data_IF_298803319660
#
_entry.id   IF_298803319660
#
_cell.length_a   1.000
_cell.length_b   1.000
_cell.length_c   1.000
_cell.angle_alpha   90.00
_cell.angle_beta   90.00
_cell.angle_gamma   90.00
#
_symmetry.space_group_name_H-M   'P 1'
#
loop_
_entity.id
_entity.type
_entity.pdbx_description
1 polymer ?
2 non-polymer ?
3 water ?
#
# COMPACT_ATOMS: atom_id res chain seq x y z
N UNK A 1 -20.39 -13.63 6.48
CA UNK A 1 -19.00 -13.37 6.86
C UNK A 1 -18.08 -13.15 5.66
N UNK A 2 -18.23 -13.97 4.62
CA UNK A 2 -17.49 -13.74 3.38
C UNK A 2 -18.16 -12.59 2.62
N UNK A 3 -17.40 -11.52 2.40
CA UNK A 3 -17.94 -10.33 1.73
C UNK A 3 -17.99 -10.44 0.22
N UNK A 4 -17.48 -11.52 -0.37
CA UNK A 4 -17.51 -11.71 -1.82
C UNK A 4 -16.87 -10.54 -2.53
N UNK A 5 -15.64 -10.21 -2.11
CA UNK A 5 -15.00 -8.97 -2.51
C UNK A 5 -14.68 -8.90 -4.01
N UNK A 6 -14.47 -10.05 -4.66
CA UNK A 6 -14.28 -10.05 -6.11
C UNK A 6 -15.44 -9.35 -6.82
N UNK A 7 -16.67 -9.62 -6.40
CA UNK A 7 -17.86 -9.04 -7.02
C UNK A 7 -18.35 -7.78 -6.31
N UNK A 8 -18.08 -7.64 -5.01
CA UNK A 8 -18.70 -6.58 -4.23
C UNK A 8 -18.38 -5.20 -4.78
N UNK A 9 -19.31 -4.26 -4.56
CA UNK A 9 -19.00 -2.87 -4.86
C UNK A 9 -18.09 -2.32 -3.76
N UNK A 10 -17.07 -1.58 -4.15
CA UNK A 10 -16.08 -1.10 -3.20
C UNK A 10 -15.94 0.40 -3.34
N UNK A 11 -16.02 1.11 -2.21
CA UNK A 11 -15.75 2.54 -2.14
C UNK A 11 -14.65 2.74 -1.10
N UNK A 12 -13.57 3.39 -1.51
CA UNK A 12 -12.49 3.71 -0.59
C UNK A 12 -12.62 5.18 -0.21
N UNK A 13 -12.69 5.46 1.09
CA UNK A 13 -12.77 6.82 1.61
C UNK A 13 -11.44 7.15 2.26
N UNK A 14 -10.75 8.17 1.74
CA UNK A 14 -9.51 8.65 2.34
C UNK A 14 -9.31 10.09 1.89
N UNK A 15 -8.23 10.70 2.38
CA UNK A 15 -7.88 12.05 1.97
C UNK A 15 -7.27 12.06 0.57
N UNK A 16 -7.13 13.26 -0.01
CA UNK A 16 -6.61 13.37 -1.37
C UNK A 16 -5.08 13.44 -1.35
N UNK A 17 -4.50 12.37 -0.80
CA UNK A 17 -3.06 12.18 -0.75
C UNK A 17 -2.82 10.69 -0.95
N UNK A 18 -1.55 10.34 -1.22
CA UNK A 18 -1.17 8.93 -1.21
C UNK A 18 -1.29 8.37 0.20
N UNK A 19 -0.52 8.90 1.14
CA UNK A 19 -0.63 8.56 2.54
C UNK A 19 -0.75 7.07 2.80
N UNK A 20 -1.64 6.74 3.71
CA UNK A 20 -1.77 5.36 4.20
C UNK A 20 -2.82 4.56 3.44
N UNK A 21 -3.50 5.17 2.45
CA UNK A 21 -4.42 4.42 1.60
C UNK A 21 -3.84 4.05 0.25
N UNK A 22 -2.66 4.59 -0.11
CA UNK A 22 -2.10 4.30 -1.41
C UNK A 22 -1.90 2.80 -1.61
N UNK A 23 -1.49 2.10 -0.55
CA UNK A 23 -1.30 0.66 -0.68
C UNK A 23 -2.60 -0.04 -1.09
N UNK A 24 -3.72 0.39 -0.54
CA UNK A 24 -5.01 -0.19 -0.94
C UNK A 24 -5.31 0.10 -2.40
N UNK A 25 -5.10 1.35 -2.82
CA UNK A 25 -5.32 1.70 -4.22
C UNK A 25 -4.43 0.87 -5.14
N UNK A 26 -3.19 0.61 -4.71
CA UNK A 26 -2.28 -0.19 -5.53
C UNK A 26 -2.73 -1.64 -5.64
N UNK A 27 -3.21 -2.24 -4.53
CA UNK A 27 -3.72 -3.62 -4.60
C UNK A 27 -4.87 -3.71 -5.58
N UNK A 28 -5.84 -2.79 -5.47
CA UNK A 28 -7.04 -2.89 -6.29
C UNK A 28 -6.70 -2.66 -7.76
N UNK A 29 -5.79 -1.72 -8.04
CA UNK A 29 -5.39 -1.50 -9.42
C UNK A 29 -4.55 -2.66 -9.96
N UNK A 30 -3.69 -3.25 -9.11
CA UNK A 30 -2.97 -4.45 -9.54
C UNK A 30 -3.94 -5.58 -9.90
N UNK A 31 -5.00 -5.74 -9.12
CA UNK A 31 -6.00 -6.77 -9.39
C UNK A 31 -6.98 -6.38 -10.49
N UNK A 32 -6.92 -5.13 -10.97
CA UNK A 32 -7.89 -4.60 -11.92
C UNK A 32 -9.31 -4.80 -11.40
N UNK A 33 -9.49 -4.51 -10.13
CA UNK A 33 -10.81 -4.47 -9.50
C UNK A 33 -11.25 -3.02 -9.39
N UNK A 34 -12.38 -2.69 -9.99
CA UNK A 34 -12.84 -1.32 -9.95
C UNK A 34 -13.31 -0.94 -8.55
N UNK A 35 -13.16 0.34 -8.21
CA UNK A 35 -13.63 0.86 -6.94
C UNK A 35 -13.80 2.36 -7.09
N UNK A 36 -14.67 2.92 -6.26
CA UNK A 36 -14.79 4.37 -6.19
C UNK A 36 -13.69 4.91 -5.27
N UNK A 37 -12.78 5.68 -5.83
CA UNK A 37 -11.67 6.27 -5.08
C UNK A 37 -12.11 7.65 -4.60
N UNK A 38 -12.87 7.68 -3.53
CA UNK A 38 -13.39 8.96 -3.06
C UNK A 38 -12.35 9.62 -2.15
N UNK A 39 -11.99 10.85 -2.49
CA UNK A 39 -10.95 11.62 -1.85
C UNK A 39 -11.60 12.76 -1.09
N UNK A 40 -11.42 12.77 0.23
CA UNK A 40 -12.15 13.63 1.16
C UNK A 40 -11.23 14.76 1.60
N UNK A 41 -11.72 15.99 1.51
CA UNK A 41 -10.97 17.11 2.08
C UNK A 41 -11.20 17.20 3.58
N UNK A 42 -10.24 17.81 4.27
CA UNK A 42 -10.43 18.14 5.68
C UNK A 42 -11.58 19.12 5.89
N UNK A 43 -11.97 19.89 4.88
CA UNK A 43 -13.19 20.70 5.00
C UNK A 43 -14.42 19.81 5.11
N UNK A 44 -14.41 18.66 4.43
CA UNK A 44 -15.57 17.78 4.43
C UNK A 44 -15.55 16.76 5.55
N UNK A 45 -14.38 16.52 6.14
CA UNK A 45 -14.22 15.46 7.13
C UNK A 45 -15.11 15.61 8.37
N UNK A 46 -15.23 16.78 9.00
CA UNK A 46 -16.10 16.89 10.17
C UNK A 46 -17.52 16.39 9.96
N UNK A 47 -18.15 16.79 8.85
CA UNK A 47 -19.52 16.36 8.59
C UNK A 47 -19.59 14.87 8.27
N UNK A 48 -18.60 14.35 7.53
CA UNK A 48 -18.57 12.93 7.21
C UNK A 48 -18.36 12.10 8.46
N UNK A 49 -17.46 12.55 9.34
CA UNK A 49 -17.18 11.83 10.59
C UNK A 49 -18.40 11.78 11.50
N UNK A 50 -19.34 12.72 11.35
CA UNK A 50 -20.48 12.78 12.26
C UNK A 50 -21.59 11.81 11.84
N UNK A 51 -21.81 11.62 10.54
CA UNK A 51 -22.89 10.76 10.09
C UNK A 51 -22.48 9.30 9.94
N UNK A 52 -21.20 9.00 9.82
CA UNK A 52 -20.75 7.65 9.58
C UNK A 52 -20.23 7.01 10.86
N UNK A 53 -20.24 5.67 10.93
CA UNK A 53 -19.90 4.99 12.19
C UNK A 53 -18.41 4.84 12.47
N UNK A 54 -17.56 5.67 11.88
CA UNK A 54 -16.12 5.57 12.08
C UNK A 54 -15.53 6.91 12.47
N UNK A 55 -14.31 6.88 12.99
CA UNK A 55 -13.63 8.07 13.48
C UNK A 55 -12.30 8.34 12.79
N UNK A 56 -11.85 7.46 11.89
CA UNK A 56 -10.61 7.68 11.16
C UNK A 56 -10.75 7.10 9.76
N UNK A 57 -9.95 7.64 8.84
CA UNK A 57 -9.82 7.09 7.50
C UNK A 57 -8.47 6.40 7.36
N UNK A 58 -8.30 5.50 6.39
CA UNK A 58 -9.25 5.05 5.36
C UNK A 58 -10.32 4.12 5.87
N UNK A 59 -11.47 4.13 5.20
CA UNK A 59 -12.50 3.12 5.38
C UNK A 59 -12.77 2.54 4.00
N UNK A 60 -12.95 1.22 3.93
CA UNK A 60 -13.43 0.58 2.71
C UNK A 60 -14.90 0.22 2.91
N UNK A 61 -15.79 0.91 2.22
CA UNK A 61 -17.22 0.60 2.28
C UNK A 61 -17.52 -0.46 1.23
N UNK A 62 -17.90 -1.65 1.69
CA UNK A 62 -18.18 -2.80 0.85
C UNK A 62 -19.69 -2.94 0.76
N UNK A 63 -20.22 -3.10 -0.46
CA UNK A 63 -21.60 -3.52 -0.64
C UNK A 63 -21.54 -4.90 -1.28
N UNK A 64 -21.89 -5.93 -0.52
CA UNK A 64 -21.75 -7.28 -1.04
C UNK A 64 -22.71 -7.48 -2.21
N UNK A 65 -22.54 -8.56 -3.00
CA UNK A 65 -23.48 -8.82 -4.11
C UNK A 65 -24.90 -9.02 -3.65
N UNK A 66 -25.12 -9.33 -2.37
CA UNK A 66 -26.47 -9.47 -1.83
C UNK A 66 -27.00 -8.17 -1.25
N UNK A 67 -26.25 -7.07 -1.37
CA UNK A 67 -26.71 -5.77 -0.95
C UNK A 67 -26.33 -5.34 0.43
N UNK A 68 -25.51 -6.09 1.15
CA UNK A 68 -25.18 -5.75 2.52
C UNK A 68 -24.02 -4.76 2.55
N UNK A 69 -24.20 -3.66 3.28
CA UNK A 69 -23.18 -2.63 3.42
C UNK A 69 -22.36 -2.87 4.68
N UNK A 70 -21.05 -3.03 4.52
CA UNK A 70 -20.12 -3.26 5.63
C UNK A 70 -18.99 -2.26 5.50
N UNK A 71 -18.63 -1.60 6.60
CA UNK A 71 -17.54 -0.63 6.64
C UNK A 71 -16.32 -1.31 7.25
N UNK A 72 -15.27 -1.45 6.46
CA UNK A 72 -14.04 -2.03 6.96
C UNK A 72 -13.05 -0.94 7.35
N UNK A 73 -12.35 -1.16 8.46
CA UNK A 73 -11.37 -0.22 8.95
C UNK A 73 -10.02 -0.91 9.14
N UNK A 74 -9.01 -0.08 9.43
CA UNK A 74 -7.63 -0.46 9.70
C UNK A 74 -6.89 -0.73 8.39
N UNK A 75 -6.10 0.26 7.95
CA UNK A 75 -5.57 0.30 6.60
C UNK A 75 -4.84 -0.98 6.20
N UNK A 76 -3.93 -1.46 7.06
CA UNK A 76 -3.16 -2.64 6.68
C UNK A 76 -4.00 -3.92 6.71
N UNK A 77 -4.96 -4.02 7.63
CA UNK A 77 -5.87 -5.16 7.62
C UNK A 77 -6.68 -5.20 6.32
N UNK A 78 -7.14 -4.03 5.86
CA UNK A 78 -7.85 -3.93 4.60
C UNK A 78 -6.95 -4.35 3.45
N UNK A 79 -5.72 -3.83 3.41
CA UNK A 79 -4.80 -4.14 2.32
C UNK A 79 -4.52 -5.65 2.26
N UNK A 80 -4.27 -6.28 3.40
CA UNK A 80 -3.96 -7.72 3.40
C UNK A 80 -5.17 -8.54 2.99
N UNK A 81 -6.36 -8.16 3.45
CA UNK A 81 -7.58 -8.86 3.04
C UNK A 81 -7.75 -8.79 1.52
N UNK A 82 -7.56 -7.60 0.95
CA UNK A 82 -7.69 -7.46 -0.50
C UNK A 82 -6.59 -8.21 -1.21
N UNK A 83 -5.37 -8.19 -0.67
CA UNK A 83 -4.29 -8.93 -1.32
C UNK A 83 -4.59 -10.43 -1.33
N UNK A 84 -5.09 -10.97 -0.20
CA UNK A 84 -5.43 -12.38 -0.16
C UNK A 84 -6.52 -12.70 -1.18
N UNK A 85 -7.50 -11.82 -1.30
CA UNK A 85 -8.62 -12.07 -2.19
C UNK A 85 -8.16 -12.18 -3.63
N UNK A 86 -7.19 -11.35 -4.01
CA UNK A 86 -6.78 -11.24 -5.41
C UNK A 86 -5.44 -11.90 -5.70
N UNK A 87 -5.01 -12.82 -4.85
CA UNK A 87 -3.84 -13.63 -5.17
C UNK A 87 -2.51 -12.89 -5.04
N UNK A 88 -2.47 -11.83 -4.21
CA UNK A 88 -1.30 -10.98 -4.04
C UNK A 88 -0.67 -11.16 -2.68
N UNK A 89 -0.88 -12.32 -2.03
CA UNK A 89 -0.39 -12.55 -0.68
C UNK A 89 0.30 -13.89 -0.52
N UNK A 90 0.93 -14.38 -1.59
CA UNK A 90 1.68 -15.63 -1.52
C UNK A 90 0.81 -16.86 -1.40
N UNK A 91 1.49 -18.01 -1.29
CA UNK A 91 0.85 -19.31 -1.36
C UNK A 91 1.04 -20.16 -0.12
N UNK A 92 1.94 -19.79 0.78
CA UNK A 92 2.18 -20.58 1.98
C UNK A 92 2.76 -19.66 3.04
N UNK A 93 2.86 -20.20 4.27
CA UNK A 93 3.25 -19.36 5.40
C UNK A 93 4.69 -18.89 5.29
N UNK A 94 5.55 -19.68 4.64
CA UNK A 94 6.94 -19.26 4.49
C UNK A 94 7.05 -18.05 3.57
N UNK A 95 6.33 -18.08 2.46
CA UNK A 95 6.30 -16.90 1.61
C UNK A 95 5.72 -15.71 2.35
N UNK A 96 4.64 -15.94 3.12
CA UNK A 96 4.00 -14.86 3.84
C UNK A 96 4.96 -14.26 4.86
N UNK A 97 5.82 -15.09 5.49
CA UNK A 97 6.82 -14.52 6.37
C UNK A 97 7.70 -13.51 5.63
N UNK A 98 8.13 -13.85 4.41
CA UNK A 98 8.92 -12.90 3.63
C UNK A 98 8.15 -11.62 3.37
N UNK A 99 6.85 -11.73 3.01
CA UNK A 99 6.04 -10.54 2.81
C UNK A 99 6.02 -9.69 4.07
N UNK A 100 5.72 -10.33 5.20
CA UNK A 100 5.44 -9.61 6.44
C UNK A 100 6.71 -9.11 7.09
N UNK A 101 7.83 -9.80 6.94
CA UNK A 101 9.09 -9.24 7.40
C UNK A 101 9.40 -7.95 6.66
N UNK A 102 9.28 -7.98 5.33
CA UNK A 102 9.54 -6.78 4.55
C UNK A 102 8.55 -5.68 4.88
N UNK A 103 7.27 -6.02 4.97
CA UNK A 103 6.30 -4.98 5.28
C UNK A 103 6.50 -4.40 6.67
N UNK A 104 7.01 -5.17 7.63
CA UNK A 104 7.32 -4.61 8.93
C UNK A 104 8.40 -3.55 8.80
N UNK A 105 9.44 -3.84 8.03
CA UNK A 105 10.53 -2.88 7.84
C UNK A 105 10.05 -1.65 7.10
N UNK A 106 9.35 -1.83 5.99
CA UNK A 106 8.95 -0.68 5.19
C UNK A 106 7.84 0.13 5.85
N UNK A 107 6.91 -0.52 6.57
CA UNK A 107 5.90 0.24 7.32
C UNK A 107 6.55 1.07 8.41
N UNK A 108 7.51 0.49 9.14
CA UNK A 108 8.19 1.23 10.20
C UNK A 108 8.97 2.39 9.61
N UNK A 109 9.68 2.17 8.50
CA UNK A 109 10.43 3.25 7.88
C UNK A 109 9.49 4.35 7.39
N UNK A 110 8.35 3.97 6.78
CA UNK A 110 7.37 4.97 6.36
C UNK A 110 6.92 5.84 7.52
N UNK A 111 6.52 5.21 8.62
CA UNK A 111 6.04 5.99 9.77
C UNK A 111 7.13 6.89 10.36
N UNK A 112 8.39 6.43 10.35
CA UNK A 112 9.50 7.28 10.80
C UNK A 112 9.70 8.48 9.88
N UNK A 113 9.61 8.26 8.57
CA UNK A 113 9.75 9.36 7.62
C UNK A 113 8.61 10.35 7.79
N UNK A 114 7.38 9.85 7.93
CA UNK A 114 6.24 10.73 8.12
C UNK A 114 6.42 11.61 9.36
N UNK A 115 6.94 11.04 10.44
CA UNK A 115 7.07 11.76 11.69
C UNK A 115 8.16 12.82 11.67
N UNK A 116 9.11 12.74 10.75
CA UNK A 116 10.22 13.67 10.69
C UNK A 116 9.99 14.83 9.75
N UNK A 117 8.86 14.85 9.04
CA UNK A 117 8.62 15.92 8.09
C UNK A 117 8.57 17.29 8.72
N UNK A 118 7.81 17.42 9.81
CA UNK A 118 7.64 18.70 10.48
C UNK A 118 8.11 18.73 11.94
N UNK A 119 8.52 17.60 12.51
CA UNK A 119 8.98 17.59 13.89
C UNK A 119 10.13 18.58 14.11
N UNK A 120 11.07 18.62 13.17
CA UNK A 120 12.19 19.55 13.25
C UNK A 120 12.33 20.36 11.97
N UNK A 129 18.33 11.79 13.03
CA UNK A 129 17.58 10.56 12.80
C UNK A 129 18.02 9.72 11.60
N UNK A 130 18.93 10.24 10.79
CA UNK A 130 19.54 9.44 9.73
C UNK A 130 20.04 8.10 10.25
N UNK A 131 20.38 8.00 11.53
CA UNK A 131 20.80 6.72 12.12
C UNK A 131 19.65 5.71 12.16
N UNK A 132 18.54 6.08 12.79
CA UNK A 132 17.39 5.17 12.83
C UNK A 132 16.86 4.91 11.42
N UNK A 133 16.87 5.94 10.58
CA UNK A 133 16.48 5.76 9.18
C UNK A 133 17.46 4.81 8.49
N UNK A 134 18.76 5.02 8.71
CA UNK A 134 19.78 4.19 8.05
C UNK A 134 19.64 2.73 8.44
N UNK A 135 19.25 2.47 9.69
CA UNK A 135 19.08 1.10 10.16
C UNK A 135 18.03 0.38 9.32
N UNK A 136 16.86 0.99 9.15
CA UNK A 136 15.81 0.38 8.32
C UNK A 136 16.28 0.25 6.88
N UNK A 137 16.91 1.30 6.34
CA UNK A 137 17.32 1.26 4.94
C UNK A 137 18.34 0.16 4.71
N UNK A 138 19.27 -0.03 5.66
CA UNK A 138 20.24 -1.10 5.50
C UNK A 138 19.58 -2.47 5.57
N UNK A 139 18.63 -2.66 6.49
CA UNK A 139 17.93 -3.94 6.59
C UNK A 139 17.16 -4.24 5.31
N UNK A 140 16.47 -3.24 4.77
CA UNK A 140 15.72 -3.43 3.53
C UNK A 140 16.67 -3.74 2.39
N UNK A 141 17.74 -2.95 2.25
CA UNK A 141 18.69 -3.20 1.18
C UNK A 141 19.28 -4.60 1.29
N UNK A 142 19.56 -5.03 2.51
CA UNK A 142 20.15 -6.33 2.73
C UNK A 142 19.21 -7.45 2.29
N UNK A 143 17.94 -7.38 2.70
CA UNK A 143 16.96 -8.38 2.27
C UNK A 143 16.79 -8.39 0.76
N UNK A 144 16.80 -7.21 0.15
CA UNK A 144 16.64 -7.17 -1.30
C UNK A 144 17.83 -7.78 -2.01
N UNK A 145 19.05 -7.56 -1.51
CA UNK A 145 20.21 -8.19 -2.15
C UNK A 145 20.28 -9.69 -1.92
N UNK A 146 19.82 -10.18 -0.77
CA UNK A 146 19.92 -11.60 -0.46
C UNK A 146 18.84 -12.47 -1.12
N UNK A 147 17.77 -11.87 -1.63
CA UNK A 147 16.65 -12.68 -2.08
C UNK A 147 17.04 -13.55 -3.28
N UNK A 148 16.41 -14.72 -3.37
CA UNK A 148 16.64 -15.64 -4.47
C UNK A 148 15.41 -15.72 -5.36
N UNK A 149 14.84 -14.57 -5.69
CA UNK A 149 13.64 -14.49 -6.52
C UNK A 149 13.56 -13.08 -7.09
N UNK A 150 12.68 -12.93 -8.09
CA UNK A 150 12.58 -11.64 -8.76
C UNK A 150 11.90 -10.61 -7.86
N UNK A 151 10.90 -11.03 -7.11
CA UNK A 151 10.18 -10.16 -6.18
C UNK A 151 10.50 -10.56 -4.75
N UNK A 152 9.96 -9.79 -3.81
CA UNK A 152 10.39 -9.91 -2.42
C UNK A 152 10.12 -11.31 -1.87
N UNK A 153 8.98 -11.90 -2.21
CA UNK A 153 8.57 -13.15 -1.58
C UNK A 153 8.54 -14.31 -2.54
N UNK A 154 9.02 -14.12 -3.75
CA UNK A 154 8.95 -15.17 -4.72
C UNK A 154 8.97 -14.60 -6.12
N UNK A 155 8.60 -15.44 -7.10
CA UNK A 155 8.69 -15.03 -8.51
C UNK A 155 7.61 -14.05 -8.94
N UNK A 156 6.59 -13.80 -8.12
CA UNK A 156 5.48 -12.95 -8.51
C UNK A 156 5.26 -11.87 -7.46
N UNK A 157 4.65 -10.76 -7.91
CA UNK A 157 4.39 -9.59 -7.07
C UNK A 157 3.43 -9.94 -5.96
N UNK A 158 3.73 -9.45 -4.78
CA UNK A 158 2.84 -9.54 -3.63
C UNK A 158 2.69 -8.16 -3.02
N UNK A 159 1.88 -8.09 -1.94
CA UNK A 159 1.70 -6.85 -1.20
C UNK A 159 3.01 -6.18 -0.81
N UNK A 160 4.06 -6.94 -0.52
CA UNK A 160 5.32 -6.29 -0.12
C UNK A 160 5.93 -5.49 -1.25
N UNK A 161 5.85 -5.99 -2.49
CA UNK A 161 6.37 -5.22 -3.62
C UNK A 161 5.55 -3.96 -3.85
N UNK A 162 4.24 -4.01 -3.60
CA UNK A 162 3.40 -2.84 -3.73
C UNK A 162 3.76 -1.79 -2.67
N UNK A 163 4.03 -2.22 -1.44
CA UNK A 163 4.37 -1.22 -0.44
C UNK A 163 5.73 -0.60 -0.71
N UNK A 164 6.63 -1.33 -1.41
CA UNK A 164 7.88 -0.72 -1.83
C UNK A 164 7.60 0.52 -2.68
N UNK A 165 6.57 0.48 -3.52
CA UNK A 165 6.21 1.65 -4.32
C UNK A 165 5.81 2.82 -3.42
N UNK A 166 5.00 2.56 -2.40
CA UNK A 166 4.64 3.59 -1.45
C UNK A 166 5.89 4.19 -0.81
N UNK A 167 6.84 3.32 -0.43
CA UNK A 167 8.06 3.79 0.22
C UNK A 167 8.89 4.66 -0.72
N UNK A 168 9.05 4.24 -1.99
CA UNK A 168 9.82 5.04 -2.95
C UNK A 168 9.24 6.45 -3.08
N UNK A 169 7.93 6.54 -3.30
CA UNK A 169 7.28 7.83 -3.49
C UNK A 169 7.41 8.70 -2.25
N UNK A 170 7.42 8.09 -1.07
CA UNK A 170 7.59 8.84 0.16
C UNK A 170 9.03 9.34 0.29
N UNK A 171 10.03 8.48 0.02
CA UNK A 171 11.41 8.97 0.04
C UNK A 171 11.65 10.06 -0.99
N UNK A 172 11.03 9.97 -2.16
CA UNK A 172 11.22 11.04 -3.16
C UNK A 172 10.68 12.37 -2.66
N UNK A 173 9.58 12.37 -1.91
CA UNK A 173 9.02 13.64 -1.44
C UNK A 173 9.70 14.13 -0.18
N UNK A 174 9.94 13.25 0.79
CA UNK A 174 10.50 13.64 2.07
C UNK A 174 12.03 13.65 2.09
N UNK A 175 12.69 12.85 1.26
CA UNK A 175 14.15 12.73 1.28
C UNK A 175 14.70 12.73 -0.15
N UNK A 176 14.46 13.82 -0.91
CA UNK A 176 14.80 13.78 -2.34
C UNK A 176 16.28 13.56 -2.62
N UNK A 177 17.16 14.16 -1.85
CA UNK A 177 18.59 14.11 -2.12
C UNK A 177 19.32 13.01 -1.38
N UNK A 178 18.66 12.33 -0.44
CA UNK A 178 19.27 11.19 0.23
C UNK A 178 19.76 10.18 -0.80
N UNK A 179 21.02 9.77 -0.65
CA UNK A 179 21.67 8.90 -1.63
C UNK A 179 22.12 7.62 -0.92
N UNK A 180 21.19 6.71 -0.73
CA UNK A 180 21.42 5.41 -0.13
C UNK A 180 21.25 4.34 -1.20
N UNK A 181 22.07 3.28 -1.12
CA UNK A 181 21.98 2.22 -2.13
C UNK A 181 20.64 1.50 -2.09
N UNK A 182 19.89 1.61 -0.99
CA UNK A 182 18.59 0.94 -0.92
C UNK A 182 17.61 1.54 -1.93
N UNK A 183 17.76 2.83 -2.25
CA UNK A 183 16.86 3.45 -3.23
C UNK A 183 16.90 2.73 -4.57
N UNK A 184 18.09 2.33 -5.03
CA UNK A 184 18.19 1.66 -6.32
C UNK A 184 17.56 0.26 -6.27
N UNK A 185 17.75 -0.45 -5.16
CA UNK A 185 17.17 -1.78 -5.02
C UNK A 185 15.65 -1.69 -4.94
N UNK A 186 15.13 -0.66 -4.26
CA UNK A 186 13.67 -0.45 -4.24
C UNK A 186 13.15 -0.14 -5.63
N UNK A 187 13.85 0.73 -6.37
CA UNK A 187 13.40 1.11 -7.70
C UNK A 187 13.37 -0.09 -8.64
N UNK A 188 14.29 -1.04 -8.46
CA UNK A 188 14.25 -2.28 -9.25
C UNK A 188 12.94 -3.03 -9.04
N UNK A 189 12.51 -3.17 -7.77
CA UNK A 189 11.24 -3.82 -7.48
C UNK A 189 10.10 -3.07 -8.16
N UNK A 190 10.09 -1.74 -8.04
CA UNK A 190 9.04 -0.95 -8.67
C UNK A 190 9.01 -1.17 -10.16
N UNK A 191 10.18 -1.20 -10.80
CA UNK A 191 10.23 -1.47 -12.24
C UNK A 191 9.56 -2.81 -12.59
N UNK A 192 9.77 -3.83 -11.75
CA UNK A 192 9.19 -5.12 -12.03
C UNK A 192 7.69 -5.15 -11.79
N UNK A 193 7.20 -4.40 -10.80
CA UNK A 193 5.77 -4.30 -10.58
C UNK A 193 5.12 -3.66 -11.81
N UNK A 194 5.72 -2.59 -12.31
CA UNK A 194 5.16 -1.89 -13.47
C UNK A 194 5.13 -2.82 -14.68
N UNK A 195 6.21 -3.58 -14.87
CA UNK A 195 6.27 -4.51 -15.98
C UNK A 195 5.20 -5.59 -15.88
N UNK A 196 5.03 -6.19 -14.70
CA UNK A 196 4.20 -7.37 -14.55
C UNK A 196 2.74 -7.10 -14.15
N UNK A 197 2.44 -5.88 -13.72
CA UNK A 197 1.09 -5.52 -13.24
C UNK A 197 0.67 -4.31 -14.05
N UNK A 198 0.15 -4.53 -15.26
CA UNK A 198 -0.24 -3.41 -16.11
C UNK A 198 -1.28 -2.51 -15.46
N UNK A 199 -2.11 -3.05 -14.57
CA UNK A 199 -3.02 -2.18 -13.83
C UNK A 199 -2.32 -1.19 -12.92
N UNK A 200 -1.20 -1.60 -12.32
CA UNK A 200 -0.41 -0.64 -11.54
C UNK A 200 0.25 0.38 -12.45
N UNK A 201 0.87 -0.08 -13.54
CA UNK A 201 1.52 0.85 -14.46
C UNK A 201 0.57 1.95 -14.91
N UNK A 202 -0.65 1.57 -15.30
CA UNK A 202 -1.61 2.55 -15.76
C UNK A 202 -2.05 3.48 -14.63
N UNK A 203 -2.27 2.92 -13.44
CA UNK A 203 -2.69 3.72 -12.31
C UNK A 203 -1.64 4.76 -11.93
N UNK A 204 -0.37 4.36 -11.86
CA UNK A 204 0.68 5.30 -11.50
C UNK A 204 0.77 6.43 -12.51
N UNK A 205 0.51 6.13 -13.78
CA UNK A 205 0.56 7.14 -14.83
C UNK A 205 -0.62 8.10 -14.73
N UNK A 206 -1.78 7.64 -14.27
CA UNK A 206 -3.01 8.40 -14.30
C UNK A 206 -3.46 8.96 -12.96
N UNK A 207 -2.87 8.54 -11.85
CA UNK A 207 -3.35 8.99 -10.54
C UNK A 207 -3.04 10.48 -10.34
N UNK A 208 -3.79 11.16 -9.47
CA UNK A 208 -3.53 12.58 -9.22
C UNK A 208 -2.14 12.79 -8.67
N UNK A 209 -1.45 13.80 -9.20
CA UNK A 209 -0.15 14.18 -8.66
C UNK A 209 -0.37 14.99 -7.38
N UNK A 210 -0.04 14.39 -6.24
CA UNK A 210 -0.23 15.01 -4.94
C UNK A 210 1.12 15.16 -4.25
N UNK A 211 1.15 16.08 -3.27
CA UNK A 211 2.37 16.30 -2.51
C UNK A 211 2.66 15.14 -1.56
N UNK A 212 1.65 14.66 -0.85
CA UNK A 212 1.87 13.60 0.12
C UNK A 212 1.12 12.33 -0.25
X LIG B 1 -22.65 -15.58 5.26
X LIG B 1 -23.32 -14.93 6.32
X LIG B 1 -22.30 -14.65 4.14
X LIG B 1 -22.76 -13.35 4.45
X LIG B 1 -22.18 -12.35 3.61
X LIG B 1 -22.33 -12.77 2.17
X LIG B 1 -21.68 -11.84 1.31
#
# INVERSE_FOLDING_TARGET
MDLQLKQAKLRLLYFNIRGRAELIRLVLNAAEKDFEDVRVSETEWPSLKSKMPFNQLPVLEVTTPNGQKVMLTESMAIARLLARTFGLYGDNAAEVYLIERMNSLTSSLLEEIYALGLKKVDSFKKLFEAEHLHEYMNAIEMALKERKSTFIAGPRVTLADLQVIVLIDTMNKFLPNTKHECKDKLDEIKEGVIRTKPGVARYLRSRPATDF
PEG C1 O1 C2 O2 C3 C4 O4
#
